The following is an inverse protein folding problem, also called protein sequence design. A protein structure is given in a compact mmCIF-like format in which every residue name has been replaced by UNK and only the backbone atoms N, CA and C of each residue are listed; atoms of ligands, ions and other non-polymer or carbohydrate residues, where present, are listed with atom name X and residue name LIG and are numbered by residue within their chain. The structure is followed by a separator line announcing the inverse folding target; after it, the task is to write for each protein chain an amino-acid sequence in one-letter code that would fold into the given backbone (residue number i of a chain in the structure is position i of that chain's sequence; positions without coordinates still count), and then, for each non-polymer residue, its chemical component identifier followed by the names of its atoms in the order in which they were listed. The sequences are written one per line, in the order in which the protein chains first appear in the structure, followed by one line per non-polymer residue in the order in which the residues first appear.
data_IF_470038396347
#
_entry.id   IF_470038396347
#
_cell.length_a   1.000
_cell.length_b   1.000
_cell.length_c   1.000
_cell.angle_alpha   90.00
_cell.angle_beta   90.00
_cell.angle_gamma   90.00
#
_symmetry.space_group_name_H-M   'P 1'
#
loop_
_entity.id
_entity.type
_entity.pdbx_description
1 polymer ?
#
# COMPACT_ATOMS: atom_id res chain seq x y z
N UNK A 1 -24.98 0.60 -4.96
CA UNK A 1 -24.49 -0.15 -4.37
C UNK A 1 -22.71 0.28 -3.61
N UNK A 2 -22.20 -0.89 -2.74
CA UNK A 2 -20.81 -0.47 -2.33
C UNK A 2 -20.09 -1.17 -3.65
N UNK A 3 -18.97 -0.79 -3.53
CA UNK A 3 -17.72 -1.62 -4.82
C UNK A 3 -17.38 -2.58 -3.68
N UNK A 4 -17.06 -3.96 -3.86
CA UNK A 4 -16.25 -5.21 -3.26
C UNK A 4 -14.62 -4.54 -3.41
N UNK A 5 -14.32 -3.98 -2.26
CA UNK A 5 -12.70 -4.04 -2.04
C UNK A 5 -11.96 -4.77 -1.49
N UNK A 6 -10.93 -5.27 -2.45
CA UNK A 6 -9.88 -6.45 -2.36
C UNK A 6 -8.70 -5.73 -2.41
N UNK A 7 -8.22 -6.05 -1.32
CA UNK A 7 -6.74 -5.50 -0.83
C UNK A 7 -6.09 -6.84 -0.16
N UNK A 8 -4.87 -6.39 -1.26
CA UNK A 8 -3.47 -7.59 -1.57
C UNK A 8 -2.48 -6.76 -0.74
N UNK A 9 -2.45 -7.21 0.53
CA UNK A 9 -1.56 -7.17 1.56
C UNK A 9 0.12 -7.78 1.25
N UNK A 10 1.32 -7.35 0.86
CA UNK A 10 2.63 -7.86 0.18
C UNK A 10 3.23 -8.30 1.51
N UNK A 11 2.68 -7.66 2.32
CA UNK A 11 3.70 -8.03 3.58
C UNK A 11 5.03 -7.79 3.72
N UNK A 12 6.26 -7.97 4.24
CA UNK A 12 7.74 -8.29 4.11
C UNK A 12 8.27 -8.56 2.88
N UNK A 13 7.79 -8.88 1.85
CA UNK A 13 7.98 -9.41 0.50
C UNK A 13 8.28 -8.41 -0.66
N UNK A 14 9.02 -9.10 -1.50
CA UNK A 14 9.62 -8.34 -2.30
C UNK A 14 10.46 -7.23 -2.82
N UNK A 15 11.67 -7.37 -3.00
CA UNK A 15 12.51 -6.01 -3.45
C UNK A 15 11.70 -5.24 -4.66
N UNK A 16 12.62 -4.28 -4.81
CA UNK A 16 12.60 -3.40 -5.99
C UNK A 16 12.23 -4.07 -7.39
N UNK A 17 12.38 -4.97 -7.90
CA UNK A 17 12.92 -5.26 -9.10
C UNK A 17 11.61 -6.31 -8.97
N UNK A 18 11.67 -7.46 -7.98
CA UNK A 18 10.26 -8.06 -7.86
C UNK A 18 9.25 -7.34 -7.89
N UNK A 19 9.02 -6.62 -6.90
CA UNK A 19 7.92 -5.61 -6.78
C UNK A 19 7.13 -5.45 -8.45
N UNK A 20 8.41 -4.57 -8.88
CA UNK A 20 8.02 -3.97 -10.37
C UNK A 20 7.32 -5.25 -11.49
N UNK A 21 8.73 -6.08 -11.41
CA UNK A 21 7.93 -7.36 -12.48
C UNK A 21 6.25 -8.11 -11.95
N UNK A 22 6.35 -8.12 -10.43
CA UNK A 22 4.98 -8.37 -10.46
C UNK A 22 3.69 -7.59 -10.20
N UNK A 23 4.59 -6.16 -10.44
CA UNK A 23 2.78 -5.51 -10.76
C UNK A 23 2.62 -5.42 -12.26
N UNK A 24 3.65 -5.14 -12.92
CA UNK A 24 3.36 -5.39 -14.17
C UNK A 24 2.79 -6.36 -14.39
N UNK A 25 3.51 -7.48 -14.29
CA UNK A 25 2.51 -9.08 -14.34
C UNK A 25 0.95 -8.86 -14.34
N UNK A 26 0.78 -8.24 -12.75
CA UNK A 26 -0.97 -7.51 -12.47
C UNK A 26 -1.74 -7.19 -13.67
N UNK A 27 -0.92 -5.62 -14.03
CA UNK A 27 -2.06 -5.05 -14.68
C UNK A 27 -1.93 -5.02 -15.83
N UNK A 28 -1.29 -6.37 -16.05
CA UNK A 28 -1.73 -7.09 -18.01
C UNK A 28 -2.30 -8.32 -17.74
N UNK A 29 -3.06 -8.88 -16.64
CA UNK A 29 -4.20 -9.51 -16.25
C UNK A 29 -5.00 -9.31 -15.70
N UNK A 30 -5.05 -8.40 -14.87
CA UNK A 30 -5.85 -7.67 -14.07
C UNK A 30 -7.14 -6.69 -15.29
N UNK A 31 -8.46 -7.29 -15.43
CA UNK A 31 -9.51 -6.26 -16.11
C UNK A 31 -9.59 -5.26 -15.13
N UNK A 32 -9.92 -4.14 -15.92
CA UNK A 32 -10.56 -3.37 -14.77
C UNK A 32 -12.17 -3.31 -14.90
N UNK A 33 -12.82 -3.68 -13.73
CA UNK A 33 -13.51 -3.78 -12.76
C UNK A 33 -14.81 -2.63 -12.45
N UNK A 34 -15.92 -2.57 -12.43
CA UNK A 34 -16.37 -1.36 -12.91
C UNK A 34 -17.03 -1.43 -10.53
N UNK A 35 -17.71 -2.65 -10.58
CA UNK A 35 -17.92 -2.83 -8.92
C UNK A 35 -17.03 -3.47 -8.54
N UNK A 36 -15.11 -3.51 -8.41
CA UNK A 36 -14.59 -3.98 -7.66
C UNK A 36 -13.27 -2.85 -7.71
N UNK A 37 -13.08 -2.82 -6.11
CA UNK A 37 -11.82 -1.65 -6.37
C UNK A 37 -10.72 -2.81 -5.91
N UNK A 38 -9.81 -2.63 -6.54
CA UNK A 38 -8.46 -3.68 -6.11
C UNK A 38 -7.26 -2.65 -5.75
N UNK A 39 -6.92 -3.23 -4.32
CA UNK A 39 -5.71 -2.28 -3.66
C UNK A 39 -4.57 -2.88 -3.31
N UNK A 40 -3.07 -2.60 -3.73
CA UNK A 40 -2.14 -3.30 -3.37
C UNK A 40 -1.33 -2.40 -2.36
N UNK A 41 -0.96 -3.01 -1.21
CA UNK A 41 0.37 -2.66 -0.39
C UNK A 41 1.42 -3.23 -0.25
N UNK A 42 2.23 -2.76 -0.89
CA UNK A 42 3.42 -2.90 -1.56
C UNK A 42 4.56 -2.56 -0.17
N UNK A 43 5.66 -3.03 0.04
CA UNK A 43 6.81 -2.20 1.29
C UNK A 43 6.96 -1.24 0.76
N UNK A 44 7.17 -0.29 2.06
CA UNK A 44 7.33 1.19 2.04
C UNK A 44 8.13 1.51 0.73
N UNK A 45 9.69 0.79 0.71
CA UNK A 45 10.67 1.13 0.15
C UNK A 45 10.33 1.23 -1.70
N UNK A 46 9.46 0.48 -1.85
CA UNK A 46 8.68 0.15 -3.17
C UNK A 46 7.79 1.01 -3.47
N UNK A 47 6.52 1.74 -2.67
CA UNK A 47 5.59 2.34 -2.51
C UNK A 47 5.52 3.73 -3.47
N UNK A 48 6.89 4.23 -3.29
CA UNK A 48 6.86 5.67 -4.45
C UNK A 48 7.07 5.49 -5.75
N UNK A 49 7.67 4.01 -6.19
CA UNK A 49 8.38 3.69 -7.60
C UNK A 49 7.17 3.10 -8.07
N UNK A 50 6.73 2.14 -7.37
CA UNK A 50 5.09 1.44 -8.17
C UNK A 50 4.08 2.51 -8.40
N UNK A 51 4.36 3.57 -7.54
CA UNK A 51 2.86 4.69 -7.63
C UNK A 51 3.48 5.11 -9.04
N UNK A 52 4.36 5.38 -9.70
CA UNK A 52 4.78 5.61 -10.71
C UNK A 52 4.75 4.67 -12.58
N UNK A 53 4.61 3.90 -11.82
CA UNK A 53 4.02 2.48 -12.42
C UNK A 53 2.70 1.81 -12.79
N UNK A 54 2.03 2.22 -11.76
CA UNK A 54 0.60 1.53 -11.83
C UNK A 54 -0.22 2.56 -12.36
N UNK A 55 -1.03 1.20 -13.07
CA UNK A 55 -2.02 1.92 -14.05
C UNK A 55 -3.39 1.99 -12.98
N UNK A 56 -3.42 3.18 -12.60
CA UNK A 56 -4.31 3.76 -12.00
C UNK A 56 -6.27 3.19 -11.69
N UNK A 57 -6.49 2.63 -13.17
CA UNK A 57 -7.49 2.48 -13.69
C UNK A 57 -8.01 1.18 -13.33
N UNK A 58 -7.04 0.26 -12.71
CA UNK A 58 -7.23 -0.97 -12.23
C UNK A 58 -6.91 -0.99 -10.80
N UNK A 59 -6.36 -0.34 -10.40
CA UNK A 59 -5.61 -0.58 -8.82
C UNK A 59 -4.85 0.51 -8.33
N UNK A 60 -5.13 0.53 -7.13
CA UNK A 60 -4.77 1.55 -5.94
C UNK A 60 -3.75 1.29 -4.88
N UNK A 61 -3.26 2.16 -4.68
CA UNK A 61 -1.78 1.62 -3.68
C UNK A 61 -2.03 1.68 -2.26
N UNK A 62 -1.50 0.97 -1.31
CA UNK A 62 -1.79 1.99 0.41
C UNK A 62 -0.21 1.24 0.87
N UNK A 63 -0.48 2.09 1.77
CA UNK A 63 1.00 1.83 3.06
C UNK A 63 0.53 0.87 3.87
N UNK A 64 1.30 0.08 3.89
CA UNK A 64 1.01 -1.04 5.23
C UNK A 64 1.22 -0.40 6.39
N UNK A 65 1.53 0.84 6.84
CA UNK A 65 1.61 1.44 7.94
C UNK A 65 1.74 2.93 8.03
N UNK A 66 1.37 3.83 8.65
CA UNK A 66 2.11 5.27 8.64
C UNK A 66 1.73 5.79 9.86
N UNK A 67 2.25 6.83 10.37
CA UNK A 67 2.78 7.73 11.74
C UNK A 67 1.67 8.54 11.43
N UNK A 68 0.91 9.01 12.56
CA UNK A 68 0.03 9.40 13.11
C UNK A 68 0.26 11.55 12.83
N UNK A 69 1.80 11.44 13.30
CA UNK A 69 1.67 12.82 13.61
C UNK A 69 3.03 13.25 11.62
N UNK A 70 2.21 14.80 11.27
CA UNK A 70 2.97 15.07 10.59
C UNK A 70 4.42 15.16 10.08
N UNK A 71 4.97 15.77 11.62
CA UNK A 71 6.16 15.73 11.81
C UNK A 71 6.84 15.61 12.98
N UNK A 72 8.31 15.32 13.56
CA UNK A 72 8.84 15.33 14.79
C UNK A 72 10.03 14.68 15.04
N UNK A 73 10.90 14.56 15.46
CA UNK A 73 11.44 13.55 16.14
C UNK A 73 10.98 12.06 16.19
N UNK A 74 11.05 11.52 15.12
CA UNK A 74 10.36 9.95 14.87
C UNK A 74 11.62 9.17 13.43
N UNK A 75 12.58 9.39 13.81
CA UNK A 75 13.21 8.58 13.26
C UNK A 75 13.30 7.20 11.95
N UNK A 76 12.41 6.82 10.89
CA UNK A 76 12.15 6.19 10.42
C UNK A 76 11.00 5.61 10.55
N UNK A 77 9.93 7.00 10.92
CA UNK A 77 8.77 6.64 10.85
C UNK A 77 8.44 7.67 9.51
N UNK A 78 6.93 6.91 8.95
CA UNK A 78 6.28 7.90 7.71
C UNK A 78 5.23 8.22 7.80
N UNK A 79 5.38 10.48 8.34
CA UNK A 79 3.51 10.82 8.15
C UNK A 79 3.15 10.07 7.36
N UNK A 80 1.61 9.93 7.68
CA UNK A 80 0.46 10.13 7.08
C UNK A 80 0.62 11.23 5.73
N UNK A 81 0.81 12.36 5.74
CA UNK A 81 1.03 13.03 5.04
C UNK A 81 1.85 13.48 3.72
N UNK A 82 2.94 12.34 4.29
CA UNK A 82 3.94 12.30 3.17
C UNK A 82 3.57 10.96 1.99
N UNK A 83 2.14 10.31 2.26
CA UNK A 83 1.91 9.39 1.38
C UNK A 83 0.88 9.92 0.43
N UNK A 84 0.61 11.16 0.48
CA UNK A 84 -0.76 12.25 -0.10
C UNK A 84 0.07 12.14 -2.04
N UNK A 85 -0.90 11.32 -2.57
CA UNK A 85 0.32 11.60 -4.13
C UNK A 85 0.78 10.25 -4.64
N UNK A 86 0.95 9.61 -3.73
CA UNK A 86 1.76 8.17 -3.87
C UNK A 86 0.48 6.86 -3.31
N UNK A 87 -0.20 7.29 -1.95
CA UNK A 87 -0.69 5.62 -1.85
C UNK A 87 -2.31 6.40 -1.60
N UNK A 88 -3.21 5.54 -1.39
CA UNK A 88 -4.67 5.94 -1.76
C UNK A 88 -4.98 5.31 -0.67
N UNK A 89 -4.82 4.56 0.27
CA UNK A 89 -5.17 3.74 1.34
C UNK A 89 -3.99 3.86 2.25
N UNK A 90 -4.16 3.62 3.50
CA UNK A 90 -3.12 2.81 4.51
C UNK A 90 -3.85 1.53 5.24
N UNK A 91 -3.37 0.69 5.82
CA UNK A 91 -3.29 -0.39 6.50
C UNK A 91 -2.83 0.10 7.72
N UNK A 92 -3.55 -0.18 9.20
CA UNK A 92 -3.49 0.35 10.15
C UNK A 92 -4.16 -1.09 11.36
N UNK A 93 -3.51 -0.92 12.07
CA UNK A 93 -3.86 -2.33 13.70
C UNK A 93 -3.77 -3.64 13.11
N UNK A 94 -3.41 -3.64 12.07
CA UNK A 94 -2.76 -5.34 11.10
C UNK A 94 -2.43 -6.06 12.55
N UNK A 95 -2.91 -7.15 12.76
CA UNK A 95 -2.64 -8.00 13.30
C UNK A 95 -0.96 -8.73 13.76
N UNK A 96 -0.20 -8.06 12.95
CA UNK A 96 1.19 -8.41 12.92
C UNK A 96 2.08 -6.92 13.77
N UNK A 97 1.59 -5.90 13.91
CA UNK A 97 1.47 -4.82 14.20
C UNK A 97 1.41 -4.89 15.92
N UNK A 98 -0.01 -5.52 15.84
CA UNK A 98 -0.50 -5.43 17.16
C UNK A 98 0.13 -6.61 18.32
N UNK A 99 0.68 -7.35 17.52
CA UNK A 99 1.32 -8.63 18.31
C UNK A 99 2.94 -8.40 18.18
N UNK A 100 3.34 -8.16 17.31
CA UNK A 100 5.21 -8.33 17.03
C UNK A 100 5.40 -7.10 17.90
N UNK A 101 4.83 -5.51 17.67
CA UNK A 101 4.88 -4.74 17.91
C UNK A 101 4.62 -3.87 18.43
N UNK A 102 3.68 -4.57 19.12
CA UNK A 102 2.59 -3.79 20.77
C UNK A 102 2.19 -2.42 20.13
N UNK A 103 1.35 -2.61 18.77
CA UNK A 103 0.75 -1.14 18.82
C UNK A 103 -0.89 -1.53 19.48
N UNK A 104 -1.11 -0.41 20.17
CA UNK A 104 -2.68 -0.21 20.90
C UNK A 104 -3.49 -0.24 20.12
N UNK A 105 -4.50 -0.16 20.66
CA UNK A 105 -6.16 0.41 19.92
C UNK A 105 -5.69 1.66 20.22
#
# INVERSE_FOLDING_TARGET
MRKKLIIGNWKMNFNMHEASLYLHKLMNTLPSHRDVEVVLAPTILTLQSLSLQINRRIAKLAAQNCYWRDSGAYTGEIPAAHLRGIADYALIGHSERRYIFIESE
#
